data_IF_592636165915
#
_entry.id   IF_592636165915
#
_cell.length_a   1.000
_cell.length_b   1.000
_cell.length_c   1.000
_cell.angle_alpha   90.00
_cell.angle_beta   90.00
_cell.angle_gamma   90.00
#
_symmetry.space_group_name_H-M   'P 1'
#
loop_
_entity.id
_entity.type
_entity.pdbx_description
1 polymer ?
#
# COMPACT_ATOMS: atom_id res chain seq x y z
N UNK A 1 -16.80 -6.97 -5.46
CA UNK A 1 -17.96 -6.06 -5.81
C UNK A 1 -16.95 -4.96 -6.60
N UNK A 2 -17.68 -4.77 -7.70
CA UNK A 2 -17.60 -3.35 -8.50
C UNK A 2 -17.55 -1.97 -7.40
N UNK A 3 -16.07 -1.36 -7.17
CA UNK A 3 -16.18 -0.20 -6.50
C UNK A 3 -16.60 1.04 -7.50
N UNK A 4 -18.28 1.44 -7.40
CA UNK A 4 -18.39 1.96 -8.42
C UNK A 4 -18.09 3.40 -7.94
N UNK A 5 -16.81 3.69 -7.10
CA UNK A 5 -16.40 5.20 -7.49
C UNK A 5 -15.97 5.89 -8.63
N UNK A 6 -16.29 6.97 -8.73
CA UNK A 6 -16.53 8.35 -9.84
C UNK A 6 -15.15 8.79 -9.85
N UNK A 7 -14.06 8.15 -10.55
CA UNK A 7 -12.67 9.02 -10.33
C UNK A 7 -13.36 10.21 -11.03
N UNK A 8 -12.26 11.68 -10.70
CA UNK A 8 -12.18 12.41 -11.00
C UNK A 8 -11.97 13.02 -12.21
N UNK A 9 -12.81 13.54 -13.09
CA UNK A 9 -12.33 13.41 -14.44
C UNK A 9 -10.82 14.40 -14.98
N UNK A 10 -10.16 14.54 -14.02
CA UNK A 10 -8.89 14.82 -14.44
C UNK A 10 -7.69 13.65 -13.86
N UNK A 11 -8.47 12.66 -13.41
CA UNK A 11 -7.73 11.26 -13.32
C UNK A 11 -7.05 10.63 -14.39
N UNK A 12 -6.50 10.27 -14.79
CA UNK A 12 -5.97 9.05 -15.76
C UNK A 12 -5.74 7.63 -15.67
N UNK A 13 -6.47 7.22 -15.97
CA UNK A 13 -6.34 5.33 -15.88
C UNK A 13 -5.30 4.71 -16.56
N UNK A 14 -4.58 3.75 -16.15
CA UNK A 14 -3.77 2.95 -16.55
C UNK A 14 -3.56 2.10 -16.05
N UNK A 15 -2.79 0.89 -16.77
CA UNK A 15 -3.24 -0.46 -16.18
C UNK A 15 -1.85 -1.15 -15.51
N UNK A 16 -1.84 -1.52 -14.61
CA UNK A 16 -1.00 -2.34 -13.71
C UNK A 16 0.56 -1.11 -13.18
N UNK A 17 1.22 -1.46 -12.51
CA UNK A 17 2.13 -0.93 -11.85
C UNK A 17 3.00 0.18 -13.39
N UNK A 18 3.11 -1.31 -14.05
CA UNK A 18 4.59 -0.76 -15.22
C UNK A 18 3.67 0.52 -15.89
N UNK A 19 1.98 0.52 -16.36
CA UNK A 19 1.37 1.53 -16.57
C UNK A 19 1.75 2.58 -15.81
N UNK A 20 0.83 3.02 -14.67
CA UNK A 20 1.49 3.77 -13.56
C UNK A 20 2.42 4.38 -13.74
N UNK A 21 3.70 3.46 -13.64
CA UNK A 21 4.95 4.23 -13.90
C UNK A 21 5.40 5.02 -14.72
N UNK A 22 4.66 4.67 -16.19
CA UNK A 22 5.27 5.25 -17.25
C UNK A 22 4.30 6.85 -17.46
N UNK A 23 3.30 6.67 -17.02
CA UNK A 23 2.55 7.41 -16.89
C UNK A 23 2.91 9.02 -15.96
N UNK A 24 3.61 8.70 -14.56
CA UNK A 24 4.18 9.32 -13.53
C UNK A 24 5.21 10.07 -14.44
N UNK A 25 6.30 9.05 -14.96
CA UNK A 25 7.23 9.31 -15.69
C UNK A 25 7.28 10.78 -16.87
N UNK A 26 6.30 10.70 -17.19
CA UNK A 26 6.00 11.21 -18.43
C UNK A 26 4.61 12.78 -18.36
N UNK A 27 4.69 13.09 -17.14
CA UNK A 27 3.72 13.59 -16.67
C UNK A 27 4.25 14.57 -15.41
N UNK A 28 4.98 15.74 -15.72
CA UNK A 28 4.65 16.90 -14.93
C UNK A 28 3.75 16.77 -13.59
N UNK A 29 4.60 17.01 -12.58
CA UNK A 29 3.15 17.02 -11.16
C UNK A 29 2.44 16.23 -10.72
N UNK A 30 2.80 15.19 -11.70
CA UNK A 30 1.44 13.92 -11.36
C UNK A 30 1.54 13.35 -9.95
N UNK A 31 0.49 12.71 -9.49
CA UNK A 31 0.38 11.85 -8.24
C UNK A 31 -0.41 10.80 -8.74
N UNK A 32 -0.07 9.37 -8.15
CA UNK A 32 -0.71 8.28 -8.44
C UNK A 32 -0.41 7.18 -7.41
N UNK A 33 -0.61 5.85 -7.21
CA UNK A 33 0.06 5.09 -6.28
C UNK A 33 0.41 3.68 -7.18
N UNK A 34 1.03 2.87 -6.81
CA UNK A 34 1.79 1.73 -7.54
C UNK A 34 2.08 1.12 -6.52
N UNK A 35 2.49 -0.26 -6.78
CA UNK A 35 3.19 -0.74 -5.87
C UNK A 35 4.62 -0.08 -5.42
N UNK A 36 5.07 -0.69 -3.97
CA UNK A 36 6.00 0.02 -3.92
C UNK A 36 7.29 -0.32 -4.64
N UNK A 37 7.61 -1.61 -5.17
CA UNK A 37 8.85 -1.80 -5.52
C UNK A 37 8.91 -0.96 -6.90
N UNK A 38 7.48 -1.25 -7.53
CA UNK A 38 7.69 -0.73 -8.87
C UNK A 38 7.92 1.03 -8.36
N UNK A 39 7.59 1.81 -7.87
CA UNK A 39 8.08 3.17 -7.44
C UNK A 39 9.59 2.96 -7.13
N UNK A 40 10.07 2.30 -6.40
CA UNK A 40 11.88 2.52 -5.77
C UNK A 40 12.35 1.87 -6.84
N UNK A 41 12.07 0.79 -7.84
CA UNK A 41 12.71 0.83 -9.12
C UNK A 41 12.90 2.06 -10.03
N UNK A 42 12.25 2.74 -9.95
CA UNK A 42 11.97 4.12 -11.04
C UNK A 42 12.75 5.21 -10.09
N UNK A 43 13.28 5.13 -8.87
CA UNK A 43 13.67 5.95 -8.00
C UNK A 43 12.56 7.64 -7.80
N UNK A 44 11.47 7.26 -7.63
CA UNK A 44 9.97 8.32 -7.67
C UNK A 44 10.43 8.74 -6.07
N UNK A 45 9.89 9.85 -5.89
CA UNK A 45 9.99 10.67 -5.39
C UNK A 45 8.04 9.73 -4.45
N UNK A 46 8.41 9.85 -2.88
CA UNK A 46 7.41 9.20 -2.26
C UNK A 46 6.81 10.19 -1.69
N UNK A 47 4.77 10.00 -1.17
CA UNK A 47 4.68 11.58 -0.48
C UNK A 47 4.86 10.50 1.27
N UNK A 48 5.24 11.45 2.02
CA UNK A 48 5.79 10.77 3.49
C UNK A 48 3.61 10.73 4.05
N UNK A 49 3.47 10.02 4.37
CA UNK A 49 2.40 9.50 5.64
C UNK A 49 2.18 9.53 6.63
N UNK A 50 2.00 9.86 7.85
CA UNK A 50 1.84 9.62 9.50
C UNK A 50 1.10 8.24 9.65
N UNK A 51 1.26 7.49 10.22
CA UNK A 51 0.75 6.32 10.82
C UNK A 51 -0.07 6.20 12.06
N UNK A 52 -0.43 5.11 12.54
CA UNK A 52 -1.62 5.67 13.87
C UNK A 52 -0.30 5.73 15.19
N UNK A 53 0.84 5.29 15.21
CA UNK A 53 1.91 5.45 15.88
C UNK A 53 2.54 7.17 15.80
N UNK A 54 2.04 8.06 14.91
CA UNK A 54 2.52 9.12 14.79
C UNK A 54 3.64 9.14 13.99
N UNK A 55 3.95 8.63 13.88
CA UNK A 55 5.21 8.31 13.05
C UNK A 55 5.25 9.06 11.47
N UNK A 56 6.12 9.43 11.54
CA UNK A 56 6.25 10.66 9.15
C UNK A 56 6.80 9.61 8.80
N UNK A 57 7.08 8.83 7.53
CA UNK A 57 8.04 8.37 6.70
C UNK A 57 7.58 8.07 5.19
N UNK A 58 8.24 7.93 4.49
CA UNK A 58 8.08 7.25 3.18
C UNK A 58 7.58 5.28 3.47
N UNK A 59 6.89 5.26 2.44
CA UNK A 59 6.62 3.34 2.37
C UNK A 59 8.12 2.92 2.14
N UNK A 60 9.59 3.00 1.37
CA UNK A 60 10.88 3.25 1.28
C UNK A 60 11.49 3.22 2.46
N UNK A 61 11.28 3.89 3.73
CA UNK A 61 11.74 4.56 4.71
C UNK A 61 11.26 3.06 5.74
N UNK A 62 9.86 2.91 5.81
CA UNK A 62 9.10 2.22 6.38
C UNK A 62 9.89 0.71 6.52
N UNK A 63 9.74 0.12 5.14
CA UNK A 63 10.34 -1.48 4.43
C UNK A 63 12.00 -1.06 4.64
N UNK A 64 12.67 -0.35 4.91
CA UNK A 64 14.29 -0.53 5.38
C UNK A 64 14.53 -0.39 6.96
N UNK A 65 13.20 -0.54 7.65
CA UNK A 65 13.02 -0.34 8.91
C UNK A 65 12.37 -2.14 9.50
N UNK A 66 11.79 -2.65 8.29
CA UNK A 66 10.77 -4.04 8.31
C UNK A 66 9.16 -3.65 8.73
N UNK A 67 8.80 -2.53 8.73
CA UNK A 67 7.38 -1.66 8.80
C UNK A 67 6.16 -2.76 8.05
N UNK A 68 6.76 -3.40 7.33
CA UNK A 68 5.73 -4.52 6.38
C UNK A 68 5.54 -5.50 6.90
N UNK A 69 6.75 -6.31 7.96
CA UNK A 69 6.76 -7.29 8.65
C UNK A 69 5.90 -6.65 10.19
N UNK A 70 6.39 -5.73 10.55
CA UNK A 70 5.53 -5.29 11.83
C UNK A 70 3.83 -5.11 11.56
N UNK A 71 3.38 -4.52 10.13
CA UNK A 71 1.95 -4.62 10.14
C UNK A 71 1.66 -5.89 10.12
N UNK A 72 2.21 -7.09 9.29
CA UNK A 72 1.57 -8.56 9.57
C UNK A 72 1.90 -9.11 11.24
N UNK A 73 2.65 -8.55 11.68
CA UNK A 73 2.60 -9.58 12.63
C UNK A 73 1.63 -8.27 13.74
N UNK A 74 1.28 -7.07 13.91
CA UNK A 74 -0.14 -6.37 14.39
C UNK A 74 -1.08 -7.23 13.70
N UNK A 75 -1.14 -7.45 12.36
CA UNK A 75 -2.61 -8.24 12.11
C UNK A 75 -2.52 -9.79 12.69
N UNK A 76 -1.76 -10.21 13.35
CA UNK A 76 -1.95 -11.82 13.74
C UNK A 76 -2.11 -11.34 15.19
N UNK A 77 -1.54 -10.39 15.64
CA UNK A 77 -1.90 -9.81 16.70
C UNK A 77 -3.24 -9.31 17.37
N UNK A 78 -4.22 -9.08 16.34
CA UNK A 78 -5.54 -8.40 16.24
C UNK A 78 -6.26 -9.10 15.88
N UNK A 79 -6.18 -10.48 15.28
CA UNK A 79 -7.16 -11.59 14.95
C UNK A 79 -7.71 -10.83 13.83
N UNK A 80 -6.87 -10.30 12.45
CA UNK A 80 -7.12 -9.67 11.20
C UNK A 80 -7.02 -10.51 10.45
N UNK A 81 -5.72 -11.77 10.29
CA UNK A 81 -5.74 -13.31 9.51
C UNK A 81 -6.78 -14.38 9.84
N UNK A 82 -7.53 -15.02 9.44
CA UNK A 82 -8.61 -16.16 9.53
C UNK A 82 -6.73 -17.27 10.36
N UNK A 83 -7.64 -17.90 10.61
CA UNK A 83 -6.71 -19.57 11.56
C UNK A 83 -6.72 -20.60 10.67
N UNK A 84 -7.51 -20.41 9.51
CA UNK A 84 -7.33 -21.61 8.11
C UNK A 84 -7.55 -21.20 6.69
N UNK A 85 -7.00 -21.95 6.37
CA UNK A 85 -6.88 -20.92 5.01
C UNK A 85 -7.96 -21.40 3.78
N UNK A 86 -8.56 -22.21 4.45
CA UNK A 86 -10.52 -22.13 3.92
C UNK A 86 -11.16 -21.50 4.02
N UNK A 87 -11.12 -20.63 5.14
CA UNK A 87 -11.63 -19.41 5.83
C UNK A 87 -11.72 -18.56 4.63
N UNK A 88 -12.71 -17.90 4.89
CA UNK A 88 -12.76 -16.47 4.43
C UNK A 88 -12.07 -15.32 4.77
N UNK A 89 -11.69 -15.03 3.68
CA UNK A 89 -10.19 -13.85 3.81
C UNK A 89 -10.23 -12.80 2.82
N UNK A 90 -11.53 -12.49 3.00
CA UNK A 90 -12.12 -11.04 1.57
C UNK A 90 -11.92 -9.92 2.98
N UNK A 91 -11.90 -10.39 4.52
CA UNK A 91 -12.43 -9.22 4.84
C UNK A 91 -10.32 -8.91 5.61
N UNK A 92 -9.56 -8.83 5.04
CA UNK A 92 -8.12 -9.24 5.71
C UNK A 92 -7.81 -7.86 5.17
N UNK A 93 -7.23 -7.20 6.09
CA UNK A 93 -7.22 -5.73 5.90
C UNK A 93 -5.94 -5.12 6.46
N UNK A 94 -4.69 -4.77 6.48
CA UNK A 94 -3.49 -4.04 7.17
C UNK A 94 -3.12 -2.72 7.10
N UNK A 95 -4.42 -1.76 6.64
CA UNK A 95 -4.20 -0.53 6.35
C UNK A 95 -4.09 -0.24 7.62
N UNK A 96 -3.48 0.82 8.45
CA UNK A 96 -2.85 1.91 9.51
C UNK A 96 -2.30 1.09 11.04
N UNK A 97 -2.43 0.18 10.41
CA UNK A 97 -1.49 -1.02 11.59
C UNK A 97 -1.03 -0.42 12.50
N UNK A 98 -1.02 -0.61 13.93
CA UNK A 98 -0.36 0.16 14.82
C UNK A 98 1.15 -0.47 14.66
N UNK A 99 1.73 0.35 15.34
CA UNK A 99 4.11 0.51 15.10
C UNK A 99 4.32 1.53 14.56
N UNK A 100 5.63 1.78 15.29
CA UNK A 100 6.65 3.01 14.77
C UNK A 100 7.05 3.01 13.42
N UNK A 101 7.60 1.58 13.08
CA UNK A 101 7.80 1.76 12.14
C UNK A 101 6.67 1.19 10.40
N UNK A 102 5.76 1.20 10.80
CA UNK A 102 4.47 0.89 10.11
C UNK A 102 4.36 1.73 8.93
N UNK A 103 4.19 1.39 7.86
CA UNK A 103 3.08 1.80 6.90
C UNK A 103 2.00 1.88 6.88
N UNK A 104 1.06 3.30 6.71
CA UNK A 104 -0.81 3.13 6.85
C UNK A 104 -1.21 2.07 5.36
N UNK A 105 -0.02 2.33 4.62
CA UNK A 105 -0.94 1.07 3.04
C UNK A 105 -0.24 0.38 3.07
N UNK A 106 -0.51 -0.93 3.79
CA UNK A 106 0.17 -2.33 3.42
C UNK A 106 -1.00 -3.17 2.78
N UNK A 107 -0.45 -3.78 1.89
CA UNK A 107 -1.43 -5.00 1.05
C UNK A 107 -1.04 -6.49 1.52
N UNK A 108 -2.24 -7.12 1.65
CA UNK A 108 -2.17 -8.39 1.44
C UNK A 108 -2.26 -9.26 0.12
N UNK A 109 -0.82 -10.18 -0.72
CA UNK A 109 -1.87 -10.78 -2.02
C UNK A 109 -2.23 -12.24 -1.93
N UNK A 110 -2.86 -11.79 -3.03
CA UNK A 110 -4.17 -13.79 -2.45
C UNK A 110 -3.79 -14.43 -3.68
N UNK A 111 -3.92 -15.73 -4.00
CA UNK A 111 -3.76 -16.99 -5.04
C UNK A 111 -5.03 -16.93 -5.42
N UNK A 112 -5.59 -17.40 -6.60
CA UNK A 112 -6.94 -17.70 -6.40
C UNK A 112 -6.90 -18.63 -7.82
#
# INVERSE_FOLDING_TARGET
>A
ANSALAWPASAQAVEGSPGMQALIASTPYAIGYLDAGHGHSKDFAEVKLTNAAGTTQTSKESIALGGVGDAGSQGLANNVFPSTSDSDWSAVNLYNMAGANTWPIVLVSYFY
#
